data_IF_152887407913
#
_entry.id   IF_152887407913
#
_cell.length_a   1.000
_cell.length_b   1.000
_cell.length_c   1.000
_cell.angle_alpha   90.00
_cell.angle_beta   90.00
_cell.angle_gamma   90.00
#
_symmetry.space_group_name_H-M   'P 1'
#
loop_
_entity.id
_entity.type
_entity.pdbx_description
1 polymer ?
#
# COMPACT_ATOMS: atom_id res chain seq x y z
N UNK A 1 -0.30 -3.19 20.46
CA UNK A 1 0.84 -3.00 19.28
C UNK A 1 0.85 -2.09 19.24
N UNK A 2 1.97 -1.06 18.77
CA UNK A 2 1.95 0.22 17.86
C UNK A 2 2.24 0.11 16.42
N UNK A 3 2.06 1.58 16.19
CA UNK A 3 2.22 1.29 14.48
C UNK A 3 3.43 1.31 14.46
N UNK A 4 3.52 1.05 12.83
CA UNK A 4 5.09 0.87 12.66
C UNK A 4 5.46 2.30 11.99
N UNK A 5 7.00 2.74 12.98
CA UNK A 5 7.44 4.21 12.87
C UNK A 5 7.71 3.75 11.45
N UNK A 6 7.77 5.57 10.61
CA UNK A 6 7.88 5.30 9.44
C UNK A 6 9.48 4.48 8.69
N UNK A 7 10.39 4.93 9.94
CA UNK A 7 12.16 4.40 9.67
C UNK A 7 11.86 2.79 9.27
N UNK A 8 10.78 2.15 10.08
CA UNK A 8 10.44 0.01 9.51
C UNK A 8 10.14 0.15 8.46
N UNK A 9 9.47 1.28 7.79
CA UNK A 9 8.92 0.70 6.49
C UNK A 9 9.97 0.58 5.47
N UNK A 10 11.15 1.21 5.22
CA UNK A 10 12.12 1.06 4.44
C UNK A 10 13.05 -0.54 4.95
N UNK A 11 12.42 -1.06 6.21
CA UNK A 11 12.81 -2.61 5.98
C UNK A 11 11.98 -3.76 5.77
N UNK A 12 10.62 -3.30 5.87
CA UNK A 12 9.84 -4.16 5.28
C UNK A 12 10.38 -4.83 4.10
N UNK A 13 9.82 -5.62 3.90
CA UNK A 13 10.34 -6.97 2.92
C UNK A 13 8.82 -6.95 2.27
N UNK A 14 8.20 -6.44 1.41
CA UNK A 14 6.86 -6.23 0.56
C UNK A 14 6.74 -7.97 -0.42
N UNK A 15 5.57 -8.84 0.19
CA UNK A 15 5.66 -9.89 -0.67
C UNK A 15 5.22 -9.84 -2.31
N UNK A 16 4.38 -8.42 -2.48
CA UNK A 16 4.08 -8.07 -4.07
C UNK A 16 4.30 -6.22 -3.99
N UNK A 17 5.11 -5.83 -4.83
CA UNK A 17 5.07 -4.64 -5.15
C UNK A 17 4.90 -4.30 -6.75
N UNK A 18 3.83 -3.34 -6.18
CA UNK A 18 3.20 -3.36 -7.71
C UNK A 18 3.61 -1.69 -8.05
N UNK A 19 3.71 -1.22 -9.24
CA UNK A 19 3.90 -0.16 -9.95
C UNK A 19 3.03 0.45 -10.95
N UNK A 20 2.14 1.48 -10.17
CA UNK A 20 1.36 2.29 -10.83
C UNK A 20 1.42 3.33 -10.83
N UNK A 21 2.93 3.68 -11.07
CA UNK A 21 3.08 5.15 -11.18
C UNK A 21 2.60 5.57 -12.16
N UNK A 22 2.27 7.18 -12.98
CA UNK A 22 1.78 7.35 -14.22
C UNK A 22 0.01 6.77 -14.23
N UNK A 23 -0.41 6.40 -13.60
CA UNK A 23 -1.78 5.74 -13.29
C UNK A 23 -2.66 6.69 -12.45
N UNK A 24 -3.82 7.65 -12.97
CA UNK A 24 -4.47 8.18 -12.05
C UNK A 24 -5.63 7.07 -11.15
N UNK A 25 -6.19 7.73 -9.85
CA UNK A 25 -7.07 7.33 -9.07
C UNK A 25 -8.39 7.26 -10.21
N UNK A 26 -9.03 6.16 -10.31
CA UNK A 26 -8.61 5.05 -9.21
C UNK A 26 -7.38 3.60 -9.86
N UNK A 27 -7.29 3.97 -10.82
CA UNK A 27 -6.08 3.35 -11.35
C UNK A 27 -5.14 2.54 -10.37
N UNK A 28 -4.23 2.96 -9.43
CA UNK A 28 -3.83 2.55 -8.20
C UNK A 28 -4.58 1.94 -7.12
N UNK A 29 -5.38 2.07 -6.91
CA UNK A 29 -6.09 1.31 -5.81
C UNK A 29 -6.55 0.17 -6.39
N UNK A 30 -6.64 0.13 -7.75
CA UNK A 30 -7.69 -1.25 -8.58
C UNK A 30 -6.68 -1.73 -8.34
N UNK A 31 -5.31 -2.02 -8.93
CA UNK A 31 -4.01 -2.40 -8.71
C UNK A 31 -3.87 -3.18 -7.66
N UNK A 32 -3.75 -2.08 -6.21
CA UNK A 32 -3.55 -2.97 -5.17
C UNK A 32 -4.20 -3.59 -4.23
N UNK A 33 -5.84 -3.66 -4.83
CA UNK A 33 -7.21 -4.66 -4.70
C UNK A 33 -6.37 -5.99 -5.46
N UNK A 34 -6.11 -6.02 -6.55
CA UNK A 34 -5.94 -7.17 -7.32
C UNK A 34 -4.19 -7.73 -6.38
N UNK A 35 -3.29 -6.95 -6.25
CA UNK A 35 -2.18 -7.73 -5.97
C UNK A 35 -2.68 -8.10 -4.04
N UNK A 36 -3.22 -7.92 -3.84
CA UNK A 36 -3.95 -8.02 -2.28
C UNK A 36 -4.17 -9.38 -2.63
N UNK A 37 -4.66 -10.04 -3.51
CA UNK A 37 -5.37 -11.36 -3.78
C UNK A 37 -4.46 -11.95 -3.76
N UNK A 38 -3.49 -11.68 -4.25
CA UNK A 38 -2.11 -12.77 -4.79
C UNK A 38 -1.10 -12.93 -3.50
N UNK A 39 -1.18 -12.38 -2.44
CA UNK A 39 -0.37 -12.35 -1.56
C UNK A 39 -1.21 -13.17 -0.08
N UNK A 40 -0.67 -14.00 1.01
CA UNK A 40 -1.04 -14.94 1.66
C UNK A 40 -1.35 -13.40 2.63
N UNK A 41 -2.54 -14.13 4.09
CA UNK A 41 -2.37 -13.25 4.77
C UNK A 41 -1.54 -13.43 6.15
N UNK A 42 -1.33 -11.89 6.09
CA UNK A 42 0.10 -11.46 6.87
C UNK A 42 1.40 -11.01 5.61
N UNK A 43 0.84 -11.16 4.42
CA UNK A 43 1.43 -10.54 3.67
C UNK A 43 1.65 -9.03 3.66
N UNK A 44 2.49 -8.39 3.28
CA UNK A 44 2.82 -7.16 2.48
C UNK A 44 2.48 -6.36 0.93
N UNK A 45 1.46 -5.76 0.68
CA UNK A 45 1.59 -5.35 -0.79
C UNK A 45 2.49 -3.53 -0.59
N UNK A 46 3.03 -3.44 -1.60
CA UNK A 46 4.05 -1.93 -1.45
C UNK A 46 3.32 -1.66 -2.93
N UNK A 47 2.63 -0.58 -2.91
CA UNK A 47 2.42 0.31 -4.19
C UNK A 47 2.96 1.31 -4.27
N UNK A 48 3.02 1.73 -5.83
CA UNK A 48 4.04 2.96 -5.80
C UNK A 48 2.60 3.60 -6.56
N UNK A 49 2.42 4.97 -5.99
CA UNK A 49 1.35 5.38 -7.00
C UNK A 49 1.95 7.27 -7.22
N UNK A 50 1.54 8.00 -8.29
CA UNK A 50 2.63 9.31 -8.42
C UNK A 50 1.34 9.93 -8.11
N UNK A 51 -0.21 9.45 -7.83
CA UNK A 51 -1.44 10.61 -7.61
C UNK A 51 -1.24 10.34 -5.81
N UNK A 52 -1.28 11.81 -5.55
CA UNK A 52 -1.10 11.49 -4.00
C UNK A 52 -2.50 11.49 -3.23
N UNK A 53 -3.78 11.35 -4.26
CA UNK A 53 -4.51 10.85 -3.50
C UNK A 53 -4.54 9.37 -2.89
N UNK A 54 -4.18 8.80 -3.52
CA UNK A 54 -4.15 7.33 -3.58
C UNK A 54 -3.44 7.06 -2.42
N UNK A 55 -2.68 7.70 -1.48
CA UNK A 55 -2.45 7.27 0.05
C UNK A 55 -3.34 7.01 0.44
N UNK A 56 -4.44 7.99 0.31
CA UNK A 56 -5.67 8.08 1.26
C UNK A 56 -6.98 7.24 1.16
N UNK A 57 -6.89 6.73 -0.36
CA UNK A 57 -7.78 6.26 -1.26
C UNK A 57 -7.27 4.46 -0.30
N UNK A 58 -6.34 4.42 -0.64
CA UNK A 58 -5.52 2.93 0.07
C UNK A 58 -6.04 2.68 1.60
N UNK A 59 -5.50 3.98 2.60
CA UNK A 59 -5.67 3.64 3.51
C UNK A 59 -7.38 3.77 3.90
N UNK A 60 -8.03 4.14 3.48
CA UNK A 60 -9.89 4.16 3.62
C UNK A 60 -10.33 2.63 3.29
N UNK A 61 -10.24 2.27 1.82
CA UNK A 61 -10.10 0.60 1.73
C UNK A 61 -9.88 -0.14 2.28
N UNK A 62 -7.99 -0.36 3.08
CA UNK A 62 -7.79 -0.89 3.80
C UNK A 62 -8.55 -0.88 5.24
N UNK A 63 -8.69 0.17 5.64
CA UNK A 63 -9.37 -0.15 7.13
C UNK A 63 -11.09 -0.35 6.85
N UNK A 64 -11.49 -0.28 6.03
CA UNK A 64 -13.54 -0.33 5.51
C UNK A 64 -13.09 -2.27 5.27
N UNK A 65 -12.05 -2.75 4.99
CA UNK A 65 -12.35 -4.21 4.46
C UNK A 65 -11.19 -5.00 5.65
N UNK A 66 -10.38 -4.39 6.27
CA UNK A 66 -9.89 -5.13 7.43
C UNK A 66 -8.42 -5.03 7.12
N UNK A 67 -7.67 -4.82 6.31
CA UNK A 67 -6.54 -4.85 6.16
C UNK A 67 -5.74 -3.84 7.02
N UNK A 68 -4.64 -4.13 7.89
CA UNK A 68 -4.15 -3.04 8.14
C UNK A 68 -2.95 -2.23 7.21
N UNK A 69 -3.04 -0.52 7.63
CA UNK A 69 -2.31 -0.01 6.64
C UNK A 69 -1.38 0.37 7.67
N UNK A 70 -0.24 0.01 6.52
CA UNK A 70 0.70 0.19 7.23
C UNK A 70 1.67 1.72 7.85
N UNK A 71 1.63 2.35 6.30
CA UNK A 71 1.71 3.83 6.20
C UNK A 71 2.12 4.07 5.20
N UNK A 72 2.60 5.20 4.54
CA UNK A 72 3.48 5.52 3.31
C UNK A 72 4.29 6.20 3.44
N UNK A 73 5.76 6.17 2.37
CA UNK A 73 7.07 6.80 2.50
C UNK A 73 6.84 7.67 1.10
N UNK A 74 7.33 9.07 1.24
CA UNK A 74 7.38 10.11 -0.04
C UNK A 74 8.92 9.08 -0.75
N UNK A 75 8.52 9.16 -1.89
CA UNK A 75 10.03 9.14 -2.82
C UNK A 75 10.18 10.49 -3.90
N UNK A 76 11.16 10.19 -4.65
CA UNK A 76 10.66 11.38 -5.93
C UNK A 76 10.35 11.00 -6.92
N UNK A 77 8.75 12.44 -6.85
CA UNK A 77 7.98 12.09 -7.65
C UNK A 77 6.45 11.01 -7.41
N UNK A 78 6.70 9.95 -6.39
CA UNK A 78 5.25 9.38 -6.26
C UNK A 78 5.55 8.44 -4.62
N UNK A 79 4.49 8.52 -4.27
CA UNK A 79 4.28 7.64 -2.74
C UNK A 79 4.53 5.99 -2.78
N UNK A 80 5.58 5.58 -1.82
CA UNK A 80 5.43 4.36 -1.95
C UNK A 80 3.94 3.37 -0.57
N UNK A 81 3.21 3.11 -0.73
CA UNK A 81 2.18 2.51 0.05
C UNK A 81 2.26 1.32 0.46
N UNK A 82 2.05 1.07 1.66
CA UNK A 82 2.21 -0.67 2.30
C UNK A 82 0.88 -0.63 2.93
N UNK A 83 0.42 -2.01 2.48
CA UNK A 83 -0.64 -2.36 3.14
C UNK A 83 -0.39 -4.10 3.42
N UNK A 84 -0.71 -4.39 4.74
CA UNK A 84 -0.91 -5.67 5.01
C UNK A 84 -2.15 -6.41 4.99
N UNK A 85 -1.72 -8.02 4.50
CA UNK A 85 -3.17 -8.17 4.03
C UNK A 85 -3.65 -9.13 5.38
N UNK A 86 -5.23 -9.06 5.81
CA UNK A 86 -5.49 -8.88 7.19
C UNK A 86 -6.34 -10.19 7.29
N UNK A 87 -6.83 -10.15 6.08
CA UNK A 87 -7.98 -11.55 5.89
C UNK A 87 -7.73 -12.58 4.60
#
# INVERSE_FOLDING_TARGET
>A
MNAIAEADLDTLTADQVVDARGAACPGPLLEAKKAMAGVPVGGVVELWSSDPVTKSDVAAWAGKVGHPFLGFREAEGYDRVFVRRGK
#
